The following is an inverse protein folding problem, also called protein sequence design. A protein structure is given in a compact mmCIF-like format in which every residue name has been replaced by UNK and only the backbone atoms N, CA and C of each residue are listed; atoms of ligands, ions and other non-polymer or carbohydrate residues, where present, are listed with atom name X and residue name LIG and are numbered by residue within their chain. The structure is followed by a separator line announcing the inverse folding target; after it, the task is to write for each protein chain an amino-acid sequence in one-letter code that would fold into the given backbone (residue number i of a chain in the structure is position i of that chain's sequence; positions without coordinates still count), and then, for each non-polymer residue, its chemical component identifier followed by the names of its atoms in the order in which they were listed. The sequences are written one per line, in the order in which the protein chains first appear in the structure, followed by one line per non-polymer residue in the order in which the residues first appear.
data_IF_155622213164
#
_entry.id   IF_155622213164
#
_cell.length_a   1.000
_cell.length_b   1.000
_cell.length_c   1.000
_cell.angle_alpha   90.00
_cell.angle_beta   90.00
_cell.angle_gamma   90.00
#
_symmetry.space_group_name_H-M   'P 1'
#
loop_
_entity.id
_entity.type
_entity.pdbx_description
1 polymer ?
#
# COMPACT_ATOMS: atom_id res chain seq x y z
N UNK A 1 2.67 -17.97 -8.00
CA UNK A 1 3.19 -16.86 -7.02
C UNK A 1 3.56 -15.45 -7.32
N UNK A 2 2.18 -14.79 -7.24
CA UNK A 2 2.33 -13.50 -7.25
C UNK A 2 2.55 -12.22 -6.15
N UNK A 3 3.67 -11.48 -6.05
CA UNK A 3 3.56 -10.56 -4.93
C UNK A 3 3.08 -9.45 -4.98
N UNK A 4 2.69 -8.33 -5.29
CA UNK A 4 1.44 -7.17 -5.53
C UNK A 4 2.09 -6.44 -4.03
N UNK A 5 3.25 -4.80 -4.55
CA UNK A 5 3.23 -4.08 -4.05
C UNK A 5 2.65 -2.04 -4.21
N UNK A 6 2.23 -2.07 -3.74
CA UNK A 6 1.24 -0.63 -4.28
C UNK A 6 2.55 0.74 -4.24
N UNK A 7 3.54 0.76 -4.05
CA UNK A 7 4.23 2.03 -4.35
C UNK A 7 5.69 1.09 -4.78
N UNK A 8 6.34 0.41 -3.76
CA UNK A 8 8.19 0.22 -3.98
C UNK A 8 7.56 -1.55 -3.62
N UNK A 9 8.65 -2.22 -4.14
CA UNK A 9 9.12 -3.34 -3.88
C UNK A 9 10.52 -3.50 -3.24
N UNK A 10 10.87 -4.05 -2.10
CA UNK A 10 12.54 -3.61 -1.97
C UNK A 10 13.06 -4.97 -1.00
N UNK A 11 13.40 -5.75 -1.59
CA UNK A 11 14.43 -6.62 -1.15
C UNK A 11 16.07 -6.00 -0.49
N UNK A 12 15.76 -6.64 0.65
CA UNK A 12 17.34 -6.36 1.03
C UNK A 12 17.81 -7.31 2.41
N UNK A 13 19.32 -7.51 1.88
CA UNK A 13 20.07 -8.56 2.59
C UNK A 13 21.84 -7.88 3.45
N UNK A 14 21.84 -8.38 3.80
CA UNK A 14 23.42 -7.95 4.25
C UNK A 14 23.63 -6.86 3.93
N UNK A 15 23.08 -5.45 3.80
CA UNK A 15 23.28 -4.12 3.41
C UNK A 15 22.67 -4.08 1.96
N UNK A 16 22.99 -4.68 1.24
CA UNK A 16 22.63 -4.40 -0.45
C UNK A 16 20.74 -4.47 -0.58
N UNK A 17 20.61 -3.91 -2.02
CA UNK A 17 19.27 -4.28 -2.04
C UNK A 17 18.51 -4.20 -3.68
N UNK A 18 17.75 -5.19 -3.65
CA UNK A 18 16.85 -4.85 -5.38
C UNK A 18 16.13 -4.19 -5.10
N UNK A 19 15.58 -3.27 -5.92
CA UNK A 19 14.27 -2.70 -5.72
C UNK A 19 13.48 -2.57 -7.06
N UNK A 20 12.25 -2.50 -6.62
CA UNK A 20 10.82 -2.52 -7.81
C UNK A 20 10.19 -1.01 -7.43
N UNK A 21 10.33 0.40 -8.39
CA UNK A 21 9.22 1.21 -8.11
C UNK A 21 8.53 1.87 -9.77
N UNK A 22 8.24 2.65 -9.99
CA UNK A 22 7.42 3.37 -11.17
C UNK A 22 8.97 3.89 -11.65
N UNK A 23 9.88 3.94 -11.06
CA UNK A 23 11.25 3.84 -12.00
C UNK A 23 11.50 3.46 -12.21
N UNK A 24 11.19 1.86 -12.39
CA UNK A 24 11.87 0.69 -12.65
C UNK A 24 12.57 -0.49 -12.21
N UNK A 25 13.62 -0.89 -12.11
CA UNK A 25 14.56 -2.18 -11.27
C UNK A 25 16.05 -1.50 -10.79
N UNK A 26 16.08 -1.02 -10.05
CA UNK A 26 17.20 -0.42 -9.24
C UNK A 26 18.07 -1.50 -8.15
N UNK A 27 18.82 -1.35 -8.53
CA UNK A 27 20.50 -2.57 -7.62
C UNK A 27 21.53 -1.58 -7.03
N UNK A 28 22.10 -1.88 -5.61
CA UNK A 28 22.85 -1.45 -4.83
C UNK A 28 24.01 -1.84 -5.49
N UNK A 29 23.84 -2.87 -6.23
CA UNK A 29 25.25 -3.44 -6.72
C UNK A 29 25.37 -4.31 -7.81
N UNK A 30 26.08 -4.77 -8.49
CA UNK A 30 26.25 -5.28 -9.52
C UNK A 30 25.31 -6.90 -9.60
N UNK A 31 24.60 -7.00 -10.68
CA UNK A 31 23.62 -8.50 -10.33
C UNK A 31 24.32 -9.30 -11.46
N UNK A 32 24.33 -10.72 -11.07
CA UNK A 32 24.55 -11.63 -11.88
C UNK A 32 23.06 -12.23 -12.95
N UNK A 33 23.04 -12.36 -14.19
CA UNK A 33 21.54 -12.63 -14.72
C UNK A 33 22.08 -14.06 -14.66
N UNK A 34 21.96 -15.36 -13.70
CA UNK A 34 22.25 -16.68 -14.19
C UNK A 34 20.57 -17.03 -15.31
N UNK A 35 20.87 -18.32 -15.85
CA UNK A 35 19.60 -19.00 -16.66
C UNK A 35 19.44 -20.03 -15.77
N UNK A 36 17.76 -20.38 -15.38
CA UNK A 36 17.09 -21.50 -15.16
C UNK A 36 15.57 -20.79 -14.84
N UNK A 37 15.40 -22.22 -14.09
CA UNK A 37 13.30 -22.31 -13.88
C UNK A 37 13.38 -21.53 -12.61
N UNK A 38 12.38 -21.23 -12.02
CA UNK A 38 12.11 -20.32 -10.77
C UNK A 38 12.01 -22.00 -9.74
N UNK A 39 12.82 -22.19 -8.72
CA UNK A 39 12.54 -23.06 -7.59
C UNK A 39 11.51 -22.96 -6.62
N UNK A 40 10.85 -23.47 -5.82
CA UNK A 40 10.39 -23.43 -4.97
C UNK A 40 10.78 -23.92 -3.58
N UNK A 41 10.85 -22.81 -2.49
CA UNK A 41 11.75 -22.85 -1.48
C UNK A 41 10.54 -22.21 -0.70
N UNK A 42 10.31 -22.43 0.75
CA UNK A 42 9.79 -21.70 1.91
C UNK A 42 10.38 -21.04 2.97
N UNK A 43 10.13 -19.51 3.08
CA UNK A 43 11.30 -18.64 3.95
C UNK A 43 10.44 -18.17 5.51
N UNK A 44 11.22 -18.82 6.26
CA UNK A 44 10.82 -18.52 7.43
C UNK A 44 10.57 -16.89 7.77
N UNK A 45 10.37 -16.13 6.89
CA UNK A 45 10.30 -14.78 7.45
C UNK A 45 9.14 -13.96 8.16
N UNK A 46 10.00 -13.77 9.06
CA UNK A 46 8.84 -12.85 10.42
C UNK A 46 8.68 -11.28 9.56
N UNK A 47 7.26 -11.05 9.29
CA UNK A 47 6.82 -9.79 9.49
C UNK A 47 7.51 -8.90 10.05
N UNK A 48 8.24 -7.47 9.79
CA UNK A 48 7.91 -6.98 10.98
C UNK A 48 6.55 -6.22 12.08
N UNK A 49 6.66 -6.32 13.13
CA UNK A 49 5.51 -6.21 14.41
C UNK A 49 5.78 -4.83 13.50
N UNK A 50 4.11 -4.28 13.58
CA UNK A 50 3.79 -2.79 12.80
C UNK A 50 4.39 -1.58 13.52
N UNK A 51 5.41 -0.71 12.46
CA UNK A 51 5.88 0.50 13.19
C UNK A 51 4.85 1.08 13.63
N UNK A 52 5.16 1.35 15.57
CA UNK A 52 4.28 1.76 16.22
C UNK A 52 4.81 3.40 15.76
N UNK A 53 4.15 3.78 14.68
CA UNK A 53 4.00 5.57 15.04
C UNK A 53 4.19 6.21 15.70
N UNK A 54 4.91 6.68 16.58
CA UNK A 54 4.84 7.21 18.01
C UNK A 54 4.98 8.46 17.79
N UNK A 55 3.73 9.09 18.02
CA UNK A 55 3.04 10.36 18.27
C UNK A 55 3.80 11.65 17.25
N UNK A 56 3.32 11.67 16.36
CA UNK A 56 3.33 13.19 15.98
C UNK A 56 1.95 14.04 15.87
N UNK A 57 1.95 14.60 16.85
CA UNK A 57 0.90 15.20 16.89
C UNK A 57 0.27 15.77 15.83
N UNK A 58 -0.67 15.71 15.46
CA UNK A 58 -1.64 15.84 14.32
C UNK A 58 -2.30 17.47 14.58
N UNK A 59 -1.62 18.66 14.47
CA UNK A 59 -2.74 19.57 15.16
C UNK A 59 -3.69 19.29 14.52
N UNK A 60 -4.70 19.90 15.44
CA UNK A 60 -6.30 19.61 15.36
C UNK A 60 -6.40 20.37 14.14
N UNK A 61 -6.70 19.78 12.65
CA UNK A 61 -7.52 20.89 11.84
C UNK A 61 -8.74 20.91 12.05
N UNK A 62 -9.46 22.00 12.67
CA UNK A 62 -10.61 22.40 12.87
C UNK A 62 -11.90 21.85 11.70
N UNK A 63 -12.66 20.87 12.35
CA UNK A 63 -13.55 20.10 11.63
C UNK A 63 -14.01 21.22 10.08
N UNK A 64 -13.93 20.87 8.99
CA UNK A 64 -14.72 21.25 7.84
C UNK A 64 -15.65 20.02 7.90
N UNK A 65 -17.04 20.61 8.07
CA UNK A 65 -18.36 19.90 8.05
C UNK A 65 -18.37 18.29 7.38
N UNK A 66 -19.28 17.88 8.66
CA UNK A 66 -20.05 16.69 8.36
C UNK A 66 -20.39 16.23 7.34
N UNK A 67 -19.67 14.85 6.50
CA UNK A 67 -19.80 14.62 5.35
C UNK A 67 -21.34 13.96 5.82
N UNK A 68 -22.07 14.79 4.70
CA UNK A 68 -23.77 13.92 4.25
C UNK A 68 -23.29 12.42 4.37
N UNK A 69 -24.07 11.83 5.51
CA UNK A 69 -23.76 10.03 5.21
C UNK A 69 -25.37 10.10 5.03
N UNK A 70 -26.03 9.44 3.30
CA UNK A 70 -26.59 9.20 3.07
C UNK A 70 -27.38 7.44 3.73
N UNK A 71 -28.52 7.40 4.53
CA UNK A 71 -28.48 6.26 4.89
C UNK A 71 -28.56 5.12 3.78
N UNK A 72 -28.84 5.51 2.25
CA UNK A 72 -28.71 4.26 1.09
C UNK A 72 -28.04 5.58 0.16
N UNK A 73 -26.89 4.84 -0.11
CA UNK A 73 -26.62 5.55 -1.49
C UNK A 73 -26.62 5.22 -2.53
N UNK A 74 -27.15 5.34 -3.45
CA UNK A 74 -27.54 5.35 -5.04
C UNK A 74 -26.58 4.73 -5.78
N UNK A 75 -26.37 3.50 -6.45
CA UNK A 75 -25.41 3.04 -7.47
C UNK A 75 -24.70 3.90 -8.92
N UNK A 76 -26.02 4.83 -8.97
CA UNK A 76 -25.82 5.57 -10.42
C UNK A 76 -25.19 6.68 -9.51
N UNK A 77 -25.19 7.35 -8.74
CA UNK A 77 -24.21 8.57 -7.83
C UNK A 77 -23.01 7.79 -7.23
N UNK A 78 -22.65 6.54 -7.15
CA UNK A 78 -21.32 5.91 -7.26
C UNK A 78 -20.52 6.49 -8.41
N UNK A 79 -21.09 5.98 -9.77
CA UNK A 79 -20.70 6.15 -10.78
C UNK A 79 -20.45 7.23 -11.47
N UNK A 80 -21.48 8.74 -11.01
CA UNK A 80 -20.47 9.76 -10.88
C UNK A 80 -19.71 10.60 -9.79
N UNK A 81 -19.81 9.78 -8.35
CA UNK A 81 -18.71 10.37 -8.11
C UNK A 81 -17.21 10.15 -8.52
N UNK A 82 -16.85 8.70 -8.93
CA UNK A 82 -15.97 7.88 -9.80
C UNK A 82 -15.73 9.19 -10.88
N UNK A 83 -16.27 9.59 -11.76
CA UNK A 83 -16.15 10.23 -12.64
C UNK A 83 -15.78 11.56 -12.52
N UNK A 84 -16.48 12.37 -10.97
CA UNK A 84 -15.57 13.37 -10.47
C UNK A 84 -14.41 13.33 -9.72
N UNK A 85 -13.83 12.15 -9.57
CA UNK A 85 -12.76 12.00 -8.66
C UNK A 85 -12.93 12.12 -6.71
N UNK A 86 -14.41 12.44 -6.97
CA UNK A 86 -14.41 11.97 -5.36
C UNK A 86 -14.37 10.91 -4.34
N UNK A 87 -13.98 10.91 -3.25
CA UNK A 87 -13.10 10.08 -2.45
C UNK A 87 -14.86 9.54 -1.72
N UNK A 88 -15.11 8.59 -1.26
CA UNK A 88 -15.93 7.88 -0.79
C UNK A 88 -15.61 6.70 0.56
N UNK A 89 -15.82 7.40 1.67
CA UNK A 89 -15.18 6.41 2.69
C UNK A 89 -16.50 5.39 3.59
N UNK A 90 -16.67 3.70 3.18
CA UNK A 90 -16.90 3.02 4.01
C UNK A 90 -16.47 3.40 5.23
N UNK A 91 -17.21 3.55 6.33
CA UNK A 91 -16.85 2.81 7.53
C UNK A 91 -17.57 1.64 7.86
N UNK A 92 -17.37 0.54 8.41
CA UNK A 92 -18.13 -0.22 8.78
C UNK A 92 -18.35 0.40 10.99
N UNK A 93 -19.51 0.21 11.39
CA UNK A 93 -19.55 0.52 12.47
C UNK A 93 -19.95 -1.15 13.30
N UNK A 94 -18.41 -1.72 14.02
CA UNK A 94 -19.09 -2.60 14.62
C UNK A 94 -19.43 -2.33 15.95
N UNK A 95 -20.91 -2.94 16.15
CA UNK A 95 -21.57 -3.07 17.42
C UNK A 95 -21.42 -4.29 17.85
#
# INVERSE_FOLDING_TARGET
MVIDAGGELTLQAAGNFVKIDAGGITSSKMINFGTGAPSSGGGEGQLPDVVKILGTSIPQSSLPDIPFIPEKICISCLIKAEEYGEILVKRENNV
#
